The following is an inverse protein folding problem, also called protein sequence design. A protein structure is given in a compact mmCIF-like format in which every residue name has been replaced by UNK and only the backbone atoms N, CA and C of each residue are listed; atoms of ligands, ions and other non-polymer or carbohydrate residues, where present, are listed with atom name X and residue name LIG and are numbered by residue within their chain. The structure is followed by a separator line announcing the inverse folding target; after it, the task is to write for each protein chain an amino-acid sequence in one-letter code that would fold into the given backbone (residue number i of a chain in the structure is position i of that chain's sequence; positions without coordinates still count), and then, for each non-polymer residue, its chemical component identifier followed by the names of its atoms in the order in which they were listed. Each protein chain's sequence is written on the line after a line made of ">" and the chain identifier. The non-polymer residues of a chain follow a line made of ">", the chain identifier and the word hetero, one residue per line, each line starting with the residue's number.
data_IF_329539109670
#
_entry.id   IF_329539109670
#
_cell.length_a   1.000
_cell.length_b   1.000
_cell.length_c   1.000
_cell.angle_alpha   90.00
_cell.angle_beta   90.00
_cell.angle_gamma   90.00
#
_symmetry.space_group_name_H-M   'P 1'
#
loop_
_entity.id
_entity.type
_entity.pdbx_description
1 polymer ?
#
# COMPACT_ATOMS: atom_id res chain seq x y z
N UNK A 1 39.60 -59.66 -22.09
CA UNK A 1 39.87 -58.38 -22.85
C UNK A 1 38.25 -57.67 -23.01
N UNK A 2 37.90 -56.55 -22.31
CA UNK A 2 38.40 -55.48 -22.00
C UNK A 2 37.12 -54.75 -20.93
N UNK A 3 37.89 -54.22 -20.03
CA UNK A 3 36.89 -53.14 -19.09
C UNK A 3 36.60 -51.85 -19.87
N UNK A 4 35.75 -51.28 -19.38
CA UNK A 4 35.50 -50.18 -20.00
C UNK A 4 35.13 -49.25 -18.89
N UNK A 5 35.54 -48.29 -18.61
CA UNK A 5 35.32 -47.57 -16.90
C UNK A 5 34.59 -46.53 -17.94
N UNK A 6 33.80 -46.02 -17.59
CA UNK A 6 32.64 -44.59 -17.37
C UNK A 6 32.90 -43.30 -16.39
N UNK A 7 33.82 -42.73 -16.56
CA UNK A 7 34.41 -41.54 -16.20
C UNK A 7 33.06 -40.52 -15.21
N UNK A 8 33.06 -40.49 -14.06
CA UNK A 8 31.55 -40.21 -13.18
C UNK A 8 32.37 -38.53 -13.23
N UNK A 9 32.09 -37.20 -13.71
CA UNK A 9 32.50 -35.72 -13.49
C UNK A 9 31.70 -35.37 -12.44
N UNK A 10 32.90 -35.61 -11.19
CA UNK A 10 31.61 -34.66 -9.82
C UNK A 10 32.46 -33.27 -10.20
N UNK A 11 31.19 -32.14 -10.30
CA UNK A 11 31.65 -30.85 -10.05
C UNK A 11 31.18 -30.98 -8.64
N UNK A 12 31.85 -30.03 -7.93
CA UNK A 12 31.70 -29.51 -6.84
C UNK A 12 30.60 -27.97 -6.50
N UNK A 13 29.66 -28.78 -5.97
CA UNK A 13 28.30 -28.13 -5.37
C UNK A 13 29.08 -26.68 -4.25
N UNK A 14 29.43 -25.43 -5.01
CA UNK A 14 29.70 -24.29 -4.08
C UNK A 14 27.98 -23.55 -3.51
N UNK A 15 28.22 -23.81 -2.36
CA UNK A 15 27.74 -23.01 -1.10
C UNK A 15 27.74 -21.74 -0.83
N UNK A 16 27.32 -20.49 -1.83
CA UNK A 16 27.73 -19.43 -1.08
C UNK A 16 26.86 -19.01 -0.08
N UNK A 17 26.96 -19.48 0.87
CA UNK A 17 26.36 -18.20 2.14
C UNK A 17 26.50 -16.80 2.69
N UNK A 18 25.81 -16.22 2.27
CA UNK A 18 26.13 -14.73 2.30
C UNK A 18 25.50 -14.10 3.48
N UNK A 19 25.72 -14.66 4.57
CA UNK A 19 25.72 -13.76 6.12
C UNK A 19 25.05 -12.84 5.58
N UNK A 20 23.98 -11.95 5.95
CA UNK A 20 24.17 -10.02 6.28
C UNK A 20 24.38 -10.25 7.54
N UNK A 21 25.20 -8.76 7.76
CA UNK A 21 25.71 -8.19 8.78
C UNK A 21 24.87 -7.62 9.92
N UNK A 22 24.04 -7.50 10.85
CA UNK A 22 23.46 -7.37 12.06
C UNK A 22 24.24 -6.07 12.17
N UNK A 23 23.37 -5.08 12.31
CA UNK A 23 23.98 -3.92 13.35
C UNK A 23 23.89 -4.11 14.67
N UNK A 24 25.35 -3.18 15.32
CA UNK A 24 25.24 -3.28 16.73
C UNK A 24 24.26 -2.56 17.39
N UNK A 25 23.79 -2.96 18.52
CA UNK A 25 22.63 -2.22 19.28
C UNK A 25 23.83 -1.17 20.53
N UNK A 26 23.92 0.03 20.55
CA UNK A 26 24.30 1.08 21.32
C UNK A 26 23.34 0.68 22.56
N UNK A 27 24.07 -0.02 23.92
CA UNK A 27 23.36 0.01 25.70
C UNK A 27 23.49 1.55 25.66
N UNK A 28 21.89 2.10 26.45
CA UNK A 28 21.58 3.45 27.30
C UNK A 28 20.78 2.71 28.03
N UNK A 29 21.34 3.58 29.26
CA UNK A 29 20.72 4.01 29.91
C UNK A 29 18.90 4.10 30.91
N UNK A 30 19.09 3.70 31.95
CA UNK A 30 17.41 3.74 32.85
C UNK A 30 16.87 5.04 33.12
N UNK A 31 15.61 5.12 32.27
CA UNK A 31 14.36 6.12 32.89
C UNK A 31 14.30 7.03 32.54
N UNK A 32 13.12 7.77 31.86
CA UNK A 32 11.39 8.48 32.75
C UNK A 32 10.33 7.99 31.78
N UNK A 33 9.58 7.85 32.88
CA UNK A 33 8.10 7.59 32.41
C UNK A 33 7.51 8.75 32.01
N UNK A 34 6.79 8.99 30.73
CA UNK A 34 6.20 10.15 30.34
C UNK A 34 4.80 9.39 29.26
N UNK A 35 4.04 10.58 29.65
CA UNK A 35 2.19 10.32 29.63
C UNK A 35 2.21 9.94 28.34
N UNK A 36 0.51 8.93 27.81
CA UNK A 36 0.13 8.61 26.85
C UNK A 36 -0.57 10.27 26.03
N UNK A 37 -0.33 9.72 24.60
CA UNK A 37 -0.74 11.03 23.22
C UNK A 37 -1.19 10.05 22.55
N UNK A 38 -2.63 10.19 22.48
CA UNK A 38 -3.39 9.34 20.79
C UNK A 38 -3.13 10.18 20.07
N UNK A 39 -3.31 9.13 18.69
CA UNK A 39 -2.91 9.69 17.32
C UNK A 39 -3.30 11.11 16.81
N UNK A 40 -2.81 11.46 16.14
CA UNK A 40 -3.26 12.76 14.95
C UNK A 40 -3.04 12.68 13.88
N UNK A 41 -4.22 12.97 12.91
CA UNK A 41 -4.96 12.55 11.94
C UNK A 41 -4.23 14.01 11.17
N UNK A 42 -3.69 14.27 9.76
CA UNK A 42 -3.29 15.13 8.98
C UNK A 42 -4.52 16.02 8.34
N UNK A 43 -4.85 16.75 9.36
CA UNK A 43 -5.90 18.12 8.98
C UNK A 43 -4.90 19.36 9.01
N UNK A 44 -4.50 20.41 7.62
CA UNK A 44 -4.27 21.76 7.73
C UNK A 44 -4.61 22.40 7.74
N UNK A 45 -5.17 23.08 8.55
CA UNK A 45 -5.83 24.62 8.61
C UNK A 45 -4.95 25.83 9.19
N UNK A 46 -4.67 27.16 8.27
CA UNK A 46 -3.62 27.92 8.75
C UNK A 46 -4.44 29.14 9.92
N UNK A 47 -3.60 29.61 10.21
CA UNK A 47 -3.91 30.34 11.60
C UNK A 47 -5.06 31.56 11.50
N UNK A 48 -5.82 31.80 11.98
CA UNK A 48 -7.06 33.10 12.94
C UNK A 48 -5.78 33.32 13.68
N UNK A 49 -5.46 34.98 13.15
CA UNK A 49 -5.81 36.24 13.99
C UNK A 49 -6.99 37.42 13.89
N UNK A 50 -6.93 37.82 15.34
CA UNK A 50 -8.18 38.56 15.91
C UNK A 50 -7.56 39.36 17.31
N UNK A 51 -7.62 40.91 17.60
CA UNK A 51 -9.06 41.68 16.69
C UNK A 51 -8.64 43.12 16.89
N UNK A 52 -9.29 44.23 16.17
CA UNK A 52 -9.06 45.67 16.50
C UNK A 52 -10.40 46.04 16.30
N UNK A 53 -11.69 46.20 17.38
CA UNK A 53 -12.07 47.54 17.36
C UNK A 53 -12.67 48.47 16.58
N UNK A 54 -14.56 48.05 17.14
CA UNK A 54 -15.05 49.73 16.52
C UNK A 54 -15.69 49.82 15.39
N UNK A 55 -16.33 50.88 14.86
CA UNK A 55 -18.01 51.03 15.19
C UNK A 55 -19.26 51.38 14.10
N UNK A 56 -20.03 51.28 14.45
CA UNK A 56 -21.27 52.57 14.12
C UNK A 56 -22.60 51.59 13.54
N UNK A 57 -23.34 51.34 14.11
CA UNK A 57 -25.19 51.45 13.27
C UNK A 57 -25.26 51.73 11.95
N UNK A 58 -25.95 50.51 10.87
CA UNK A 58 -26.70 50.99 10.06
C UNK A 58 -27.82 49.75 9.25
N UNK A 59 -28.79 50.40 9.69
CA UNK A 59 -30.41 49.65 9.42
C UNK A 59 -30.24 50.03 8.16
N UNK A 60 -30.15 48.37 6.99
CA UNK A 60 -30.29 48.46 5.60
C UNK A 60 -31.51 47.35 5.39
N UNK A 61 -32.44 47.32 4.57
CA UNK A 61 -33.19 46.55 4.30
C UNK A 61 -33.16 45.24 4.15
N UNK A 62 -33.83 44.23 4.29
CA UNK A 62 -33.71 42.59 4.46
C UNK A 62 -34.57 42.62 2.86
N UNK A 63 -33.82 42.35 1.93
CA UNK A 63 -34.25 41.95 0.50
C UNK A 63 -33.27 40.41 0.37
N UNK A 64 -34.87 39.47 0.28
CA UNK A 64 -34.49 37.83 0.43
C UNK A 64 -33.97 37.43 -1.03
N UNK A 65 -32.42 37.17 -1.26
CA UNK A 65 -32.05 36.73 -2.56
C UNK A 65 -32.05 35.04 -2.00
N UNK A 66 -33.26 34.68 -3.60
CA UNK A 66 -33.35 33.39 -3.91
C UNK A 66 -31.99 33.08 -3.93
N UNK A 67 -31.45 32.12 -2.85
CA UNK A 67 -30.12 31.27 -3.80
C UNK A 67 -30.86 30.77 -5.13
N UNK A 68 -29.77 30.57 -5.91
CA UNK A 68 -29.76 29.96 -7.00
C UNK A 68 -29.57 28.44 -7.19
N UNK A 69 -29.91 27.28 -7.29
CA UNK A 69 -29.49 25.93 -7.10
C UNK A 69 -27.66 25.78 -7.35
N UNK A 70 -27.48 25.34 -6.39
CA UNK A 70 -26.25 25.10 -6.68
C UNK A 70 -26.09 24.17 -7.51
N UNK A 71 -25.46 24.63 -8.93
CA UNK A 71 -25.49 23.00 -9.96
C UNK A 71 -24.57 22.44 -9.02
N UNK A 72 -25.08 20.76 -9.48
CA UNK A 72 -24.49 19.68 -9.00
C UNK A 72 -23.43 19.50 -9.59
N UNK A 73 -22.01 19.36 -9.31
CA UNK A 73 -20.92 19.29 -9.47
C UNK A 73 -20.70 17.89 -10.01
N UNK A 74 -20.68 17.99 -11.57
CA UNK A 74 -20.02 16.72 -12.54
C UNK A 74 -19.15 15.56 -11.57
N UNK A 75 -19.55 14.64 -11.27
CA UNK A 75 -18.70 13.13 -10.60
C UNK A 75 -17.82 13.21 -11.68
N UNK A 76 -16.79 13.39 -11.42
CA UNK A 76 -15.47 13.13 -12.29
C UNK A 76 -14.71 12.10 -11.72
N UNK A 77 -15.15 11.88 -10.67
CA UNK A 77 -14.47 10.14 -10.05
C UNK A 77 -14.17 9.18 -11.10
N UNK A 78 -13.12 8.27 -11.24
CA UNK A 78 -13.48 7.21 -11.89
C UNK A 78 -13.73 6.21 -11.10
N UNK A 79 -12.86 5.73 -10.11
CA UNK A 79 -12.90 4.55 -9.18
C UNK A 79 -14.08 5.27 -7.91
N UNK A 80 -14.57 4.17 -7.54
CA UNK A 80 -16.20 4.43 -6.46
C UNK A 80 -15.47 3.37 -5.89
N UNK A 81 -16.18 3.60 -4.37
CA UNK A 81 -16.16 2.58 -3.20
C UNK A 81 -17.86 2.84 -2.81
N UNK A 82 -18.32 1.98 -2.01
CA UNK A 82 -19.13 1.54 -1.32
C UNK A 82 -19.19 2.67 0.01
N UNK A 83 -18.13 2.87 0.44
CA UNK A 83 -18.33 3.88 1.44
C UNK A 83 -16.72 4.92 1.72
N UNK A 84 -16.32 5.39 2.73
CA UNK A 84 -15.14 6.44 2.70
C UNK A 84 -14.58 5.89 4.12
N UNK A 85 -14.80 5.10 4.60
CA UNK A 85 -14.20 5.02 6.21
C UNK A 85 -12.97 3.85 5.61
N UNK A 86 -12.30 3.64 6.95
CA UNK A 86 -10.81 2.72 6.63
C UNK A 86 -11.16 1.31 6.05
N UNK A 87 -12.62 1.03 6.05
CA UNK A 87 -12.79 -0.16 5.74
C UNK A 87 -13.81 -0.66 4.47
N UNK A 88 -14.55 0.04 4.00
CA UNK A 88 -15.32 0.00 3.00
C UNK A 88 -14.67 1.39 2.45
N UNK A 89 -13.62 1.82 2.00
CA UNK A 89 -12.65 2.45 1.30
C UNK A 89 -11.92 1.51 0.89
N UNK A 90 -11.79 0.34 0.75
CA UNK A 90 -10.76 -0.26 -0.03
C UNK A 90 -11.89 -1.55 -0.74
N UNK A 91 -12.97 -1.27 -1.41
CA UNK A 91 -13.66 -2.14 -2.34
C UNK A 91 -13.93 -1.65 -3.74
N UNK A 92 -14.16 -2.21 -4.15
CA UNK A 92 -14.41 -1.55 -5.91
C UNK A 92 -15.96 -1.70 -5.73
N UNK A 93 -16.78 -0.23 -5.75
CA UNK A 93 -18.85 -0.47 -5.73
C UNK A 93 -19.11 -1.51 -6.83
N UNK A 94 -18.50 -1.96 -7.83
CA UNK A 94 -19.00 -2.87 -9.28
C UNK A 94 -19.25 -4.11 -8.17
N UNK A 95 -18.22 -4.37 -7.63
CA UNK A 95 -18.03 -6.02 -7.27
C UNK A 95 -18.19 -6.01 -5.96
N UNK A 96 -18.19 -5.14 -4.74
CA UNK A 96 -18.62 -5.33 -3.54
C UNK A 96 -19.79 -5.81 -3.15
N UNK A 97 -19.83 -6.65 -2.48
CA UNK A 97 -21.85 -7.43 -1.94
C UNK A 97 -21.91 -6.96 -0.37
N UNK A 98 -20.62 -7.42 0.33
CA UNK A 98 -20.75 -7.68 2.00
C UNK A 98 -19.51 -7.16 2.06
N UNK A 99 -19.13 -7.25 3.43
CA UNK A 99 -17.34 -6.75 4.24
C UNK A 99 -17.30 -8.24 4.58
N UNK A 100 -15.77 -8.53 3.72
CA UNK A 100 -15.19 -9.07 4.39
C UNK A 100 -14.72 -9.71 5.80
N UNK A 101 -15.45 -10.60 6.78
CA UNK A 101 -15.22 -10.30 8.30
C UNK A 101 -13.60 -10.40 8.15
N UNK A 102 -13.36 -9.55 9.36
CA UNK A 102 -12.02 -9.33 10.30
C UNK A 102 -11.23 -10.80 10.63
N UNK A 103 -11.85 -11.71 10.75
CA UNK A 103 -10.92 -13.04 10.73
C UNK A 103 -10.12 -13.11 8.92
N UNK A 104 -11.27 -12.96 8.29
CA UNK A 104 -11.20 -13.18 6.55
C UNK A 104 -10.05 -12.56 5.94
N UNK A 105 -10.20 -11.06 6.25
CA UNK A 105 -9.55 -9.98 5.52
C UNK A 105 -8.08 -10.35 4.88
N UNK A 106 -7.51 -10.52 6.30
CA UNK A 106 -6.05 -11.04 5.71
C UNK A 106 -5.75 -12.51 4.90
N UNK A 107 -6.29 -13.00 4.81
CA UNK A 107 -6.83 -14.17 3.58
C UNK A 107 -7.04 -13.62 2.61
N UNK A 108 -8.12 -12.74 2.25
CA UNK A 108 -8.15 -12.51 1.27
C UNK A 108 -7.17 -11.22 0.66
N UNK A 109 -6.94 -10.71 1.31
CA UNK A 109 -5.87 -9.71 0.64
C UNK A 109 -4.63 -10.15 0.77
N UNK A 110 -4.29 -11.72 1.08
CA UNK A 110 -3.04 -12.66 0.56
C UNK A 110 -3.14 -13.50 -0.57
N UNK A 111 -4.20 -13.60 -0.62
CA UNK A 111 -4.54 -14.10 -2.43
C UNK A 111 -4.50 -13.00 -3.18
N UNK A 112 -5.08 -12.04 -2.99
CA UNK A 112 -5.21 -10.52 -3.90
C UNK A 112 -3.90 -10.72 -4.26
N UNK A 113 -2.87 -9.98 -3.14
CA UNK A 113 -1.17 -9.48 -3.38
C UNK A 113 -0.89 -10.44 -4.35
N UNK A 114 -0.86 -11.71 -3.83
CA UNK A 114 0.34 -12.99 -4.42
C UNK A 114 -0.50 -12.98 -5.95
N UNK A 115 -1.73 -13.14 -6.22
CA UNK A 115 -2.46 -12.98 -7.91
C UNK A 115 -1.88 -11.97 -8.38
N UNK A 116 -1.28 -10.59 -8.51
CA UNK A 116 -0.87 -9.12 -8.40
C UNK A 116 0.50 -9.86 -8.92
N UNK A 117 1.56 -10.07 -7.97
CA UNK A 117 2.46 -10.20 -7.81
C UNK A 117 3.19 -11.46 -8.87
N UNK A 118 2.15 -11.69 -9.21
CA UNK A 118 2.56 -13.54 -9.93
C UNK A 118 2.28 -13.24 -11.17
N UNK A 119 1.29 -12.96 -11.40
CA UNK A 119 1.16 -12.23 -12.73
C UNK A 119 1.85 -10.71 -13.40
N UNK A 120 1.94 -9.63 -12.96
CA UNK A 120 2.95 -9.19 -13.51
C UNK A 120 4.05 -9.51 -13.51
N UNK A 121 4.78 -10.69 -12.56
CA UNK A 121 6.15 -11.17 -12.98
C UNK A 121 6.08 -11.98 -14.08
N UNK A 122 5.10 -12.35 -14.62
CA UNK A 122 4.57 -13.35 -15.68
C UNK A 122 4.60 -13.13 -17.30
N UNK A 123 3.91 -11.33 -16.79
CA UNK A 123 3.90 -10.68 -17.88
C UNK A 123 5.16 -10.06 -18.16
N UNK A 124 6.11 -9.91 -16.91
CA UNK A 124 7.43 -9.19 -17.15
C UNK A 124 7.15 -7.98 -16.87
N UNK A 125 6.03 -7.43 -16.37
CA UNK A 125 5.88 -5.88 -15.99
C UNK A 125 6.99 -5.31 -14.67
N UNK A 126 7.48 -4.29 -14.98
CA UNK A 126 7.89 -4.02 -13.49
C UNK A 126 7.49 -3.40 -12.14
N UNK A 127 7.34 -3.53 -11.23
CA UNK A 127 6.29 -2.97 -9.70
C UNK A 127 7.06 -3.07 -9.01
N UNK A 128 6.40 -2.46 -8.18
CA UNK A 128 7.03 -3.01 -6.45
C UNK A 128 6.02 -2.21 -5.28
N UNK A 129 6.30 -2.92 -4.24
CA UNK A 129 5.30 -2.40 -3.20
C UNK A 129 5.96 -1.72 -2.56
N UNK A 130 4.39 -0.63 -2.17
CA UNK A 130 4.69 0.69 -1.31
C UNK A 130 4.24 0.53 -0.15
N UNK A 131 4.29 2.06 0.89
CA UNK A 131 3.38 2.51 1.50
C UNK A 131 3.06 1.32 2.35
N UNK A 132 2.08 1.20 2.84
CA UNK A 132 1.89 0.10 4.21
C UNK A 132 2.27 -1.43 3.74
N UNK A 133 2.03 -1.71 2.51
CA UNK A 133 2.46 -3.02 1.89
C UNK A 133 3.92 -3.05 1.93
N UNK A 134 4.54 -2.24 2.12
CA UNK A 134 5.99 -2.42 1.92
C UNK A 134 6.64 -2.47 3.77
N UNK A 135 5.60 -1.91 4.51
CA UNK A 135 6.10 -1.54 5.73
C UNK A 135 5.72 -2.69 6.65
N UNK A 136 4.67 -3.70 5.75
CA UNK A 136 4.02 -5.15 6.25
C UNK A 136 5.70 -5.98 5.93
N UNK A 137 6.22 -5.71 4.50
CA UNK A 137 7.09 -6.34 4.11
C UNK A 137 8.55 -6.69 5.10
N UNK A 138 8.59 -5.09 5.49
CA UNK A 138 9.83 -4.55 6.57
C UNK A 138 9.49 -5.64 8.02
N UNK A 139 7.95 -5.92 8.35
CA UNK A 139 8.30 -6.74 9.75
C UNK A 139 8.53 -8.46 9.67
N UNK A 140 7.92 -8.78 8.34
CA UNK A 140 8.24 -10.35 8.30
C UNK A 140 8.00 -10.71 6.74
N UNK A 141 7.85 -9.91 6.00
CA UNK A 141 7.44 -10.14 4.42
C UNK A 141 5.95 -10.48 4.39
N UNK A 142 5.15 -9.49 4.95
CA UNK A 142 3.31 -10.32 5.70
C UNK A 142 2.29 -9.05 5.40
N UNK A 143 1.41 -9.14 5.18
CA UNK A 143 0.27 -8.08 5.36
C UNK A 143 0.12 -8.01 6.91
N UNK A 144 0.27 -6.69 6.98
CA UNK A 144 -0.32 -6.02 8.83
C UNK A 144 -1.65 -6.54 9.50
N UNK A 145 -2.17 -7.22 10.08
CA UNK A 145 -3.31 -7.85 10.63
C UNK A 145 -4.51 -6.99 10.85
N UNK A 146 -4.12 -5.65 10.67
CA UNK A 146 -4.53 -4.42 10.56
C UNK A 146 -5.14 -4.02 9.09
N UNK A 147 -4.32 -4.17 8.42
CA UNK A 147 -4.31 -3.30 6.96
C UNK A 147 -5.41 -3.96 6.56
N UNK A 148 -6.34 -2.72 5.55
CA UNK A 148 -6.87 -2.99 4.66
C UNK A 148 -7.02 -3.03 3.28
N UNK A 149 -5.89 -2.26 3.33
CA UNK A 149 -5.27 -2.42 1.24
C UNK A 149 -3.98 -2.63 1.30
N UNK A 150 -3.88 -2.79 -0.18
CA UNK A 150 -2.98 -2.86 -0.64
C UNK A 150 -2.35 -1.89 -1.63
N UNK A 151 -1.34 -1.24 -1.40
CA UNK A 151 0.20 -0.53 -2.12
C UNK A 151 0.93 -0.90 -3.38
N UNK A 152 0.79 -0.56 -4.44
CA UNK A 152 2.10 -0.85 -5.28
C UNK A 152 2.31 0.41 -6.15
N UNK A 153 3.71 0.34 -6.59
CA UNK A 153 3.70 1.06 -7.88
C UNK A 153 4.59 1.04 -8.78
N UNK A 154 4.25 1.57 -9.81
CA UNK A 154 5.03 0.98 -11.29
C UNK A 154 5.69 2.66 -11.77
N UNK A 155 6.30 2.55 -12.67
CA UNK A 155 6.75 3.51 -13.62
C UNK A 155 5.88 4.19 -14.28
N UNK A 156 5.26 5.45 -14.73
CA UNK A 156 4.53 6.22 -15.90
C UNK A 156 4.58 5.41 -16.95
N UNK A 157 5.30 5.40 -17.60
CA UNK A 157 5.76 4.66 -18.85
C UNK A 157 5.28 2.42 -18.73
N UNK A 158 5.35 2.19 -17.46
CA UNK A 158 4.61 1.27 -17.30
C UNK A 158 3.16 1.17 -17.00
N UNK A 159 2.70 2.52 -16.63
CA UNK A 159 1.30 2.57 -16.81
C UNK A 159 0.94 2.81 -17.61
N UNK A 160 1.28 3.57 -18.97
CA UNK A 160 1.02 4.08 -20.39
C UNK A 160 0.98 2.43 -20.95
N UNK A 161 2.25 1.75 -20.89
CA UNK A 161 1.86 0.73 -21.21
C UNK A 161 0.46 -0.80 -20.81
N UNK A 162 0.23 -0.84 -19.87
CA UNK A 162 -0.80 -1.36 -19.12
C UNK A 162 -1.55 -0.78 -19.63
N UNK A 163 -2.10 0.50 -19.98
CA UNK A 163 -3.22 1.52 -20.29
C UNK A 163 -3.72 0.93 -21.47
N UNK A 164 -2.46 0.54 -22.79
CA UNK A 164 -2.72 0.29 -24.04
C UNK A 164 -2.99 -1.18 -24.34
N UNK A 165 -2.19 -2.26 -23.44
CA UNK A 165 -1.93 -3.18 -24.05
C UNK A 165 -3.47 -4.34 -22.63
N UNK A 166 -3.23 -3.74 -21.28
CA UNK A 166 -3.67 -4.60 -20.57
C UNK A 166 -5.45 -3.92 -19.88
N UNK A 167 -5.73 -3.36 -20.66
CA UNK A 167 -6.59 -1.90 -19.54
C UNK A 167 -8.11 -3.31 -19.98
N UNK A 168 -8.44 -3.16 -18.87
CA UNK A 168 -9.97 -4.27 -18.42
C UNK A 168 -9.36 -5.76 -19.20
N UNK A 169 -8.32 -6.20 -18.83
CA UNK A 169 -8.17 -7.84 -18.76
C UNK A 169 -8.14 -8.41 -17.35
N UNK A 170 -8.95 -9.58 -17.64
CA UNK A 170 -9.20 -10.25 -16.55
C UNK A 170 -7.60 -11.68 -16.46
N UNK A 171 -7.52 -11.81 -15.15
CA UNK A 171 -6.79 -12.60 -15.22
C UNK A 171 -7.16 -13.76 -14.11
N UNK A 172 -6.84 -14.84 -14.28
CA UNK A 172 -7.18 -16.35 -13.36
C UNK A 172 -6.04 -16.66 -11.98
N UNK A 173 -6.29 -16.59 -11.09
CA UNK A 173 -5.33 -17.41 -10.17
C UNK A 173 -6.08 -18.38 -9.57
N UNK A 174 -4.99 -19.46 -9.68
CA UNK A 174 -5.42 -20.77 -8.75
C UNK A 174 -5.16 -21.14 -7.48
N UNK A 175 -5.29 -21.54 -6.49
CA UNK A 175 -5.02 -21.81 -4.87
C UNK A 175 -5.34 -22.76 -4.42
N UNK A 176 -4.61 -23.54 -3.75
CA UNK A 176 -4.90 -24.30 -3.24
C UNK A 176 -5.10 -24.19 -1.67
N UNK A 177 -6.06 -24.05 -1.21
CA UNK A 177 -7.05 -23.67 0.07
C UNK A 177 -6.32 -24.55 1.65
N UNK A 178 -5.63 -24.26 2.35
CA UNK A 178 -5.16 -25.21 3.29
C UNK A 178 -6.33 -25.67 4.37
N UNK A 179 -7.20 -25.24 4.49
CA UNK A 179 -8.22 -25.95 5.31
C UNK A 179 -9.25 -26.93 4.38
N UNK A 180 -9.23 -27.15 3.19
CA UNK A 180 -9.77 -28.50 2.34
C UNK A 180 -8.97 -29.10 1.64
N UNK A 181 -7.87 -28.60 1.38
CA UNK A 181 -6.84 -28.92 0.15
C UNK A 181 -7.14 -28.78 -0.68
N UNK A 182 -8.08 -28.22 -1.45
CA UNK A 182 -9.25 -28.24 -2.93
C UNK A 182 -8.21 -26.80 -3.41
N UNK A 183 -8.56 -27.00 -4.54
CA UNK A 183 -8.18 -25.92 -5.85
C UNK A 183 -9.00 -24.64 -5.89
N UNK A 184 -8.93 -23.75 -5.30
CA UNK A 184 -10.02 -22.89 -5.41
C UNK A 184 -9.23 -21.71 -6.58
N UNK A 185 -10.24 -21.12 -7.54
CA UNK A 185 -10.10 -20.29 -8.37
C UNK A 185 -10.49 -18.64 -8.46
N UNK A 186 -9.50 -17.90 -8.48
CA UNK A 186 -10.41 -16.79 -8.28
C UNK A 186 -10.20 -15.83 -9.42
N UNK A 187 -10.93 -14.97 -10.11
CA UNK A 187 -10.70 -14.02 -11.12
C UNK A 187 -10.39 -12.66 -10.91
N UNK A 188 -9.53 -11.94 -11.43
CA UNK A 188 -9.17 -10.34 -11.49
C UNK A 188 -8.82 -9.84 -12.43
N UNK A 189 -9.46 -8.22 -12.14
CA UNK A 189 -9.63 -7.41 -13.05
C UNK A 189 -8.25 -6.15 -13.31
N UNK A 190 -7.94 -6.14 -13.86
CA UNK A 190 -7.07 -5.08 -13.79
C UNK A 190 -7.43 -4.21 -14.53
N UNK A 191 -8.19 -2.74 -14.40
CA UNK A 191 -8.83 -1.25 -14.35
C UNK A 191 -7.77 -0.42 -14.32
N UNK A 192 -7.33 0.39 -15.30
CA UNK A 192 -6.50 1.24 -15.71
C UNK A 192 -7.34 2.79 -15.70
N UNK A 193 -7.09 3.80 -14.73
CA UNK A 193 -8.11 4.76 -15.05
C UNK A 193 -7.80 5.98 -16.17
N UNK A 194 -8.80 5.99 -16.95
CA UNK A 194 -8.19 7.39 -18.10
C UNK A 194 -7.36 8.42 -18.08
N UNK A 195 -7.53 8.42 -16.47
CA UNK A 195 -6.87 10.12 -16.19
C UNK A 195 -4.95 9.81 -15.68
N UNK A 196 -4.92 8.32 -15.88
CA UNK A 196 -3.48 7.84 -15.55
C UNK A 196 -2.70 8.54 -16.27
N UNK A 197 -2.55 9.10 -17.29
CA UNK A 197 -2.19 9.82 -18.46
C UNK A 197 -1.90 11.40 -17.96
N UNK A 198 -2.86 11.84 -16.87
CA UNK A 198 -2.29 12.93 -16.09
C UNK A 198 -1.39 13.15 -15.47
N UNK A 199 -0.43 14.16 -15.46
CA UNK A 199 0.60 14.13 -14.58
C UNK A 199 0.13 14.57 -12.98
N UNK A 200 -0.89 15.81 -13.15
CA UNK A 200 -1.54 16.53 -12.18
C UNK A 200 -2.34 15.79 -10.64
N UNK A 201 -2.54 16.51 -9.80
CA UNK A 201 -3.61 16.21 -8.59
C UNK A 201 -4.86 16.17 -9.38
N UNK A 202 -4.97 17.84 -10.25
CA UNK A 202 -6.29 18.06 -10.45
C UNK A 202 -7.20 18.31 -9.39
N UNK A 203 -8.79 18.11 -9.20
CA UNK A 203 -9.40 17.94 -8.58
C UNK A 203 -9.28 16.99 -7.54
N UNK A 204 -8.13 16.09 -7.13
CA UNK A 204 -8.05 15.56 -6.63
C UNK A 204 -8.53 14.01 -6.20
N UNK A 205 -9.59 14.00 -7.67
CA UNK A 205 -10.39 12.46 -7.43
C UNK A 205 -9.92 11.54 -8.01
N UNK A 206 -9.02 11.63 -9.16
CA UNK A 206 -8.34 10.59 -9.85
C UNK A 206 -7.16 9.97 -9.39
N UNK A 207 -6.47 10.40 -8.37
CA UNK A 207 -4.99 10.13 -7.38
C UNK A 207 -4.42 8.64 -7.75
N UNK A 208 -5.45 7.66 -7.71
CA UNK A 208 -4.90 6.52 -8.19
C UNK A 208 -5.13 6.19 -9.31
N UNK A 209 -4.22 5.51 -10.30
CA UNK A 209 -3.66 5.57 -11.74
C UNK A 209 -4.67 3.82 -12.44
N UNK A 210 -4.58 2.92 -11.22
CA UNK A 210 -4.71 1.86 -11.43
C UNK A 210 -5.70 0.39 -10.61
N UNK A 211 -6.36 -0.04 -10.88
CA UNK A 211 -6.93 -1.05 -9.80
C UNK A 211 -6.17 -2.59 -10.20
N UNK A 212 -5.67 -3.05 -9.22
CA UNK A 212 -6.09 -4.90 -9.37
C UNK A 212 -6.99 -5.22 -8.62
N UNK A 213 -8.28 -5.67 -9.23
CA UNK A 213 -9.80 -5.90 -8.33
C UNK A 213 -10.17 -7.05 -8.12
N UNK A 214 -10.02 -7.52 -6.81
CA UNK A 214 -10.97 -9.25 -7.16
C UNK A 214 -12.35 -9.03 -7.30
N UNK A 215 -12.56 -9.64 -8.27
CA UNK A 215 -14.36 -9.74 -8.69
C UNK A 215 -15.40 -10.41 -8.02
N UNK A 216 -14.62 -10.98 -7.45
CA UNK A 216 -15.60 -12.23 -6.17
C UNK A 216 -16.33 -10.91 -5.02
N UNK A 217 -15.25 -9.64 -4.23
CA UNK A 217 -15.91 -9.58 -3.13
C UNK A 217 -15.57 -7.50 -3.29
N UNK A 218 -14.97 -7.32 -4.29
CA UNK A 218 -14.61 -5.84 -5.06
C UNK A 218 -13.48 -5.74 -4.10
N UNK A 219 -12.37 -6.07 -3.48
CA UNK A 219 -11.03 -5.68 -2.44
C UNK A 219 -10.35 -5.65 -3.90
N UNK A 220 -9.16 -4.26 -3.51
CA UNK A 220 -8.10 -4.24 -4.71
C UNK A 220 -6.73 -3.81 -3.97
N UNK A 221 -6.26 -4.00 -5.16
CA UNK A 221 -4.92 -3.22 -4.73
C UNK A 221 -4.71 -2.46 -5.58
N UNK A 222 -4.28 -1.23 -4.67
CA UNK A 222 -4.02 0.61 -5.47
C UNK A 222 -2.91 0.45 -6.51
N UNK A 223 -3.20 0.62 -7.53
CA UNK A 223 -1.73 1.04 -8.25
C UNK A 223 -1.35 1.97 -8.75
N UNK A 224 -0.38 3.30 -8.55
CA UNK A 224 0.21 4.20 -8.14
C UNK A 224 1.27 4.69 -9.27
N UNK A 225 1.23 5.66 -10.13
CA UNK A 225 2.12 6.03 -11.28
C UNK A 225 3.60 7.04 -10.27
N UNK A 226 4.65 6.54 -10.88
CA UNK A 226 5.38 7.51 -10.32
C UNK A 226 6.51 7.79 -11.47
N UNK A 227 6.93 9.28 -11.83
CA UNK A 227 7.60 9.90 -12.86
C UNK A 227 8.34 10.94 -11.99
N UNK A 228 9.16 11.19 -12.97
CA UNK A 228 10.23 12.54 -12.87
C UNK A 228 9.07 13.67 -13.42
N UNK A 229 8.53 14.39 -12.86
CA UNK A 229 7.42 15.26 -12.63
C UNK A 229 7.81 17.14 -13.24
N UNK A 230 9.18 16.98 -12.62
CA UNK A 230 9.54 18.51 -12.72
C UNK A 230 11.13 18.41 -13.32
N UNK A 231 11.55 17.41 -13.84
CA UNK A 231 12.89 16.90 -14.38
C UNK A 231 13.84 18.48 -14.79
N UNK A 232 13.34 19.62 -15.20
CA UNK A 232 14.16 20.70 -15.02
C UNK A 232 14.50 21.43 -13.68
N UNK A 233 13.51 20.63 -12.94
CA UNK A 233 13.46 21.78 -11.59
C UNK A 233 13.97 20.73 -10.27
N UNK A 234 13.88 19.81 -10.37
CA UNK A 234 14.12 18.30 -9.64
C UNK A 234 14.80 17.23 -10.54
N UNK A 235 16.08 17.00 -11.17
CA UNK A 235 16.30 16.16 -11.84
C UNK A 235 16.51 14.86 -10.85
N UNK A 236 16.03 13.62 -11.56
CA UNK A 236 15.76 12.38 -10.59
C UNK A 236 15.11 12.35 -9.35
N UNK A 237 14.06 13.25 -9.44
CA UNK A 237 13.08 13.35 -8.75
C UNK A 237 11.57 12.98 -8.89
N UNK A 238 11.28 11.52 -8.60
CA UNK A 238 10.63 10.82 -8.56
C UNK A 238 8.69 11.28 -8.22
N UNK A 239 7.40 11.26 -8.83
CA UNK A 239 6.64 11.82 -7.77
C UNK A 239 5.61 11.21 -8.28
N UNK A 240 4.41 11.09 -7.37
CA UNK A 240 2.87 10.40 -7.87
C UNK A 240 1.95 11.85 -8.03
N UNK A 241 1.08 11.76 -8.26
CA UNK A 241 -0.34 12.76 -7.97
C UNK A 241 -0.55 13.03 -6.81
N UNK A 242 -0.24 12.31 -5.69
CA UNK A 242 -0.46 12.13 -3.98
C UNK A 242 0.95 13.26 -3.19
N UNK A 243 1.85 13.51 -4.22
CA UNK A 243 2.81 13.99 -3.96
C UNK A 243 4.07 13.31 -2.64
N UNK A 244 3.73 12.30 -3.36
CA UNK A 244 4.92 10.93 -2.75
C UNK A 244 6.20 11.41 -3.12
N UNK A 245 7.62 11.62 -2.85
CA UNK A 245 8.36 12.22 -4.01
C UNK A 245 9.84 10.98 -3.30
N UNK A 246 10.29 10.60 -4.30
CA UNK A 246 11.61 9.86 -4.09
C UNK A 246 12.70 10.17 -5.30
N UNK A 247 13.88 10.07 -4.69
CA UNK A 247 15.19 10.24 -5.03
C UNK A 247 15.10 8.76 -6.03
N UNK A 248 15.80 8.92 -7.54
CA UNK A 248 16.06 7.67 -7.84
C UNK A 248 16.48 6.62 -7.90
N UNK A 249 17.43 6.71 -7.18
CA UNK A 249 18.94 6.42 -6.00
C UNK A 249 18.03 5.43 -4.85
N UNK A 250 16.64 5.88 -4.33
CA UNK A 250 16.14 5.65 -3.31
C UNK A 250 15.15 4.27 -3.67
N UNK A 251 15.02 4.53 -5.03
CA UNK A 251 14.22 3.25 -5.76
C UNK A 251 15.05 2.47 -6.55
N UNK A 252 15.78 2.71 -7.46
CA UNK A 252 16.37 1.67 -8.28
C UNK A 252 17.90 1.97 -7.74
N UNK A 253 18.38 0.51 -7.92
CA UNK A 253 17.50 -0.84 -8.58
C UNK A 253 17.15 -1.25 -7.95
N UNK A 254 16.00 -1.93 -8.00
CA UNK A 254 15.58 -2.16 -7.13
C UNK A 254 15.51 -3.46 -6.69
N UNK A 255 15.54 -4.62 -5.66
CA UNK A 255 15.43 -5.74 -4.89
C UNK A 255 15.11 -6.53 -4.98
N UNK A 256 15.15 -7.85 -5.50
CA UNK A 256 14.49 -8.58 -5.07
C UNK A 256 14.01 -9.46 -3.47
N UNK A 257 12.83 -9.71 -3.66
CA UNK A 257 12.57 -9.89 -2.30
C UNK A 257 11.15 -11.20 -2.36
N UNK A 258 10.52 -11.56 -1.20
CA UNK A 258 9.80 -12.40 -0.78
C UNK A 258 8.42 -11.58 -0.02
N UNK A 259 7.01 -11.52 -0.98
CA UNK A 259 5.66 -11.03 0.32
C UNK A 259 4.76 -12.12 0.10
N UNK A 260 4.66 -12.32 1.18
CA UNK A 260 3.70 -13.30 1.27
C UNK A 260 3.43 -14.87 0.64
N UNK A 261 5.07 -15.24 0.47
CA UNK A 261 5.56 -16.61 -0.11
C UNK A 261 5.73 -16.56 -1.29
N UNK A 262 5.29 -15.21 -1.58
CA UNK A 262 5.41 -15.26 -3.23
C UNK A 262 6.89 -14.35 -3.54
N UNK A 263 7.65 -14.35 -5.04
CA UNK A 263 8.78 -13.28 -5.31
C UNK A 263 7.48 -12.24 -5.76
N UNK A 264 8.72 -10.97 -4.42
CA UNK A 264 8.39 -9.58 -4.52
C UNK A 264 9.63 -8.35 -5.18
N UNK A 265 9.37 -7.66 -5.62
CA UNK A 265 10.66 -6.34 -5.70
C UNK A 265 9.78 -5.09 -4.76
N UNK A 266 11.25 -4.56 -4.14
CA UNK A 266 11.33 -3.84 -3.49
C UNK A 266 11.96 -2.18 -3.91
N UNK A 267 11.57 -1.14 -3.11
CA UNK A 267 12.60 0.08 -3.52
C UNK A 267 14.11 -0.31 -3.10
N UNK A 268 15.19 -0.11 -3.07
CA UNK A 268 17.06 0.21 -3.32
C UNK A 268 17.09 0.53 -1.72
N UNK A 269 16.24 1.33 -1.27
CA UNK A 269 16.46 2.51 0.35
C UNK A 269 14.96 2.50 0.86
N UNK A 270 14.42 1.30 0.59
CA UNK A 270 13.44 1.12 1.79
C UNK A 270 13.00 1.65 2.96
N UNK A 271 14.49 1.47 3.97
CA UNK A 271 14.31 1.93 4.74
C UNK A 271 14.08 3.63 5.40
N UNK A 272 15.04 4.28 4.30
CA UNK A 272 15.14 5.49 4.44
C UNK A 272 13.28 6.07 3.54
N UNK A 273 12.46 5.41 3.33
CA UNK A 273 11.68 5.68 2.39
C UNK A 273 10.77 5.46 3.38
N UNK A 274 10.43 3.85 3.91
CA UNK A 274 9.51 3.89 5.24
C UNK A 274 9.88 5.14 6.69
N UNK A 275 10.99 5.39 6.62
CA UNK A 275 11.57 6.48 8.03
C UNK A 275 10.90 7.89 7.53
N UNK A 276 11.28 7.99 5.97
CA UNK A 276 10.84 9.28 5.76
C UNK A 276 9.03 9.83 5.68
N UNK A 277 8.28 8.62 5.49
CA UNK A 277 6.87 8.70 5.44
C UNK A 277 6.14 8.29 6.60
N UNK A 278 6.78 7.48 7.66
CA UNK A 278 6.06 6.79 8.44
C UNK A 278 6.59 6.98 10.00
N UNK A 279 8.21 7.73 9.75
CA UNK A 279 8.88 7.96 10.94
C UNK A 279 9.41 6.65 11.58
N UNK A 280 10.71 6.60 12.14
CA UNK A 280 11.47 5.78 12.82
C UNK A 280 10.70 4.91 13.81
N UNK A 281 9.96 5.44 14.38
CA UNK A 281 9.05 4.19 15.13
C UNK A 281 8.05 3.40 14.49
N UNK A 282 7.68 3.23 12.99
CA UNK A 282 7.23 2.16 12.28
C UNK A 282 8.03 1.15 12.54
N UNK A 283 9.33 1.36 12.53
CA UNK A 283 10.03 -0.15 12.56
C UNK A 283 10.83 -0.88 13.48
N UNK A 284 10.06 0.09 14.76
CA UNK A 284 10.59 -0.76 15.86
C UNK A 284 9.57 -0.99 17.14
N UNK A 285 8.58 0.08 16.81
CA UNK A 285 7.47 -0.20 17.90
C UNK A 285 6.73 -1.32 17.98
N UNK A 286 7.02 -2.53 19.01
CA UNK A 286 6.13 -3.59 19.35
C UNK A 286 4.57 -3.83 19.62
N UNK A 287 3.85 -2.65 20.05
CA UNK A 287 2.99 -2.61 20.32
C UNK A 287 2.00 -1.15 19.36
N UNK A 288 0.88 -2.10 18.40
CA UNK A 288 0.10 -1.20 17.29
C UNK A 288 -0.91 -1.63 17.17
N UNK A 289 -2.13 -1.06 17.18
CA UNK A 289 -3.50 -1.37 16.88
C UNK A 289 -3.66 -2.91 17.84
N UNK A 290 -4.12 -2.79 18.74
CA UNK A 290 -4.33 -4.06 19.58
C UNK A 290 -3.17 -5.42 19.04
N UNK A 291 -2.21 -5.01 18.64
CA UNK A 291 -1.09 -6.06 18.65
C UNK A 291 -0.32 -5.53 18.72
N UNK A 292 0.63 -6.80 19.52
CA UNK A 292 1.99 -7.15 19.70
C UNK A 292 2.90 -7.90 19.15
N UNK A 293 4.26 -7.36 19.01
CA UNK A 293 4.94 -7.44 17.68
C UNK A 293 5.60 -9.11 18.45
N UNK A 294 5.85 -10.28 18.47
CA UNK A 294 6.23 -11.21 19.05
C UNK A 294 7.92 -11.83 18.61
N UNK A 295 9.23 -11.59 18.88
CA UNK A 295 10.35 -11.41 17.91
C UNK A 295 10.54 -13.03 17.53
N UNK A 296 10.22 -13.73 18.55
CA UNK A 296 10.48 -15.29 18.67
C UNK A 296 9.90 -15.77 17.18
N UNK A 297 8.32 -15.35 17.28
CA UNK A 297 7.80 -15.89 16.05
C UNK A 297 7.81 -14.85 15.26
N UNK A 298 8.03 -13.99 14.72
CA UNK A 298 8.48 -12.65 13.70
C UNK A 298 6.94 -12.44 13.53
N UNK A 299 5.83 -12.65 14.31
CA UNK A 299 4.30 -12.57 14.28
C UNK A 299 3.90 -11.32 14.81
N UNK A 300 3.21 -9.97 14.51
CA UNK A 300 1.88 -9.46 15.17
C UNK A 300 0.66 -10.28 15.55
N UNK A 301 0.88 -10.24 17.25
CA UNK A 301 -0.09 -10.95 17.87
C UNK A 301 -1.40 -10.18 18.48
N UNK A 302 -2.58 -10.46 18.03
CA UNK A 302 -3.69 -9.93 18.78
C UNK A 302 -3.56 -9.82 20.50
N UNK A 303 -3.54 -8.79 21.01
CA UNK A 303 -4.10 -8.51 22.31
C UNK A 303 -5.27 -8.80 22.51
N UNK A 304 -5.87 -9.92 22.84
CA UNK A 304 -6.88 -10.27 24.14
C UNK A 304 -7.02 -9.28 24.77
N UNK A 305 -8.56 -8.50 24.64
CA UNK A 305 -8.92 -7.94 25.92
C UNK A 305 -9.43 -8.59 26.87
N UNK A 306 -9.15 -8.95 28.27
CA UNK A 306 -9.65 -10.17 29.60
C UNK A 306 -11.44 -9.94 29.07
N UNK A 307 -11.77 -10.57 29.25
CA UNK A 307 -13.19 -10.37 29.44
C UNK A 307 -13.37 -9.87 30.76
N UNK A 308 -14.05 -8.73 30.68
CA UNK A 308 -14.34 -7.73 31.52
C UNK A 308 -15.74 -9.06 32.42
N UNK A 309 -15.28 -8.80 33.92
CA UNK A 309 -16.11 -9.89 34.72
C UNK A 309 -17.33 -9.57 34.34
N UNK A 310 -18.02 -10.88 33.58
CA UNK A 310 -19.46 -11.27 33.83
C UNK A 310 -20.26 -10.49 34.82
N UNK A 311 -21.00 -9.30 34.83
CA UNK A 311 -22.00 -8.71 35.89
C UNK A 311 -23.10 -9.92 35.14
#
# INVERSE_FOLDING_TARGET
>A
MKLSKSLAILLPLLQVTAALPQPDQPHLGKVLRAEEAAPVAPGGQAPASAPKAQTEENKEVKEQKKEKPKEKKKDNKYFHEPGGDEVLGHYDIRYFKELVPYEEHRPALRHLIRSYLTVFRELGIETWIAHGTLLGWWWNGRIMPWDYDLDVQVSSATLYYLGKHYNRTTHEYSYVDPVDGQTHNKTYLLDINPHHIERDRNDGMNVIDARWIDMSNGMFVDITGLAEREPGKSPGIWSCKNYHRYRTRDLYPMRESEFEGVPATIPYSFDRILTEEYGMKSLVTTEFMGHHWEPDLKEWIRVQKPDGPKV
#
